data_IF_690317289363
#
_entry.id   IF_690317289363
#
_cell.length_a   1.000
_cell.length_b   1.000
_cell.length_c   1.000
_cell.angle_alpha   90.00
_cell.angle_beta   90.00
_cell.angle_gamma   90.00
#
_symmetry.space_group_name_H-M   'P 1'
#
loop_
_entity.id
_entity.type
_entity.pdbx_description
1 polymer ?
#
# COMPACT_ATOMS: atom_id res chain seq x y z
N UNK A 1 -4.42 -18.59 6.51
CA UNK A 1 -3.13 -18.86 5.93
C UNK A 1 -2.05 -18.76 7.54
N UNK A 2 -1.55 -19.41 8.10
CA UNK A 2 -0.50 -19.46 8.98
C UNK A 2 0.60 -19.03 8.44
N UNK A 3 1.24 -17.49 8.84
CA UNK A 3 2.74 -17.25 8.36
C UNK A 3 3.56 -18.57 9.19
N UNK A 4 4.07 -19.40 8.38
CA UNK A 4 5.00 -20.21 8.38
C UNK A 4 6.53 -19.25 8.01
N UNK A 5 7.44 -19.16 8.80
CA UNK A 5 8.49 -18.34 8.73
C UNK A 5 9.69 -19.18 7.70
N UNK A 6 9.68 -18.63 6.50
CA UNK A 6 10.33 -19.52 5.59
C UNK A 6 11.32 -18.89 5.07
N UNK A 7 12.42 -19.16 4.85
CA UNK A 7 13.94 -18.70 4.98
C UNK A 7 14.64 -18.31 3.38
N UNK A 8 14.69 -17.58 3.13
CA UNK A 8 15.50 -17.26 1.41
C UNK A 8 17.08 -17.34 1.92
N UNK A 9 17.66 -18.26 1.03
CA UNK A 9 19.26 -17.45 0.83
C UNK A 9 19.89 -16.72 -0.19
N UNK A 10 20.03 -15.74 0.02
CA UNK A 10 20.25 -15.16 -0.89
C UNK A 10 22.14 -15.04 -1.81
N UNK A 11 22.24 -15.29 -2.28
CA UNK A 11 23.87 -14.86 -3.21
C UNK A 11 23.83 -13.48 -3.44
N UNK A 12 24.91 -13.06 -2.89
CA UNK A 12 25.45 -11.41 -3.21
C UNK A 12 26.41 -11.48 -4.59
N UNK A 13 26.31 -10.52 -5.85
CA UNK A 13 27.58 -10.58 -6.80
C UNK A 13 28.24 -10.12 -6.26
N UNK A 14 29.64 -10.13 -6.54
CA UNK A 14 30.79 -9.90 -6.70
C UNK A 14 31.32 -8.75 -7.03
N UNK A 15 29.98 -8.01 -7.51
CA UNK A 15 30.11 -6.09 -8.65
C UNK A 15 28.72 -5.80 -8.44
N UNK A 16 28.58 -4.92 -8.20
CA UNK A 16 27.02 -4.06 -8.54
C UNK A 16 27.05 -3.93 -9.73
N UNK A 17 25.60 -4.32 -10.39
CA UNK A 17 25.13 -4.72 -11.49
C UNK A 17 24.16 -3.66 -11.84
N UNK A 18 23.30 -3.63 -12.95
CA UNK A 18 22.10 -3.38 -13.55
C UNK A 18 21.12 -4.18 -12.16
N UNK A 19 20.93 -5.09 -12.11
CA UNK A 19 20.11 -6.54 -11.00
C UNK A 19 20.54 -7.02 -10.10
N UNK A 20 21.70 -6.94 -9.64
CA UNK A 20 23.02 -6.92 -8.77
C UNK A 20 23.75 -6.13 -7.90
N UNK A 21 23.45 -6.63 -6.20
CA UNK A 21 24.13 -5.71 -5.50
C UNK A 21 25.28 -6.68 -4.71
N UNK A 22 26.49 -6.02 -4.54
CA UNK A 22 27.12 -6.86 -3.59
C UNK A 22 26.79 -6.51 -1.83
N UNK A 23 27.24 -7.56 -1.23
CA UNK A 23 26.88 -7.40 0.18
C UNK A 23 27.51 -5.86 1.51
N UNK A 24 28.39 -5.66 0.38
CA UNK A 24 29.15 -4.20 0.88
C UNK A 24 28.43 -2.90 0.65
N UNK A 25 27.45 -2.94 -0.48
CA UNK A 25 26.36 -1.94 -0.61
C UNK A 25 24.74 -2.05 0.37
N UNK A 26 24.68 -3.28 0.40
CA UNK A 26 23.31 -3.68 1.12
C UNK A 26 24.04 -3.14 2.25
N UNK A 27 25.23 -3.18 2.56
CA UNK A 27 25.62 -2.85 4.48
C UNK A 27 25.88 -1.22 4.73
N UNK A 28 26.19 -0.91 3.93
CA UNK A 28 26.56 0.66 3.73
C UNK A 28 24.83 1.27 3.58
N UNK A 29 24.10 0.87 3.11
CA UNK A 29 22.74 1.20 2.98
C UNK A 29 22.15 0.79 4.47
N UNK A 30 22.46 -0.52 5.11
CA UNK A 30 21.70 -0.68 6.85
C UNK A 30 22.34 0.18 7.51
N UNK A 31 23.61 0.77 7.16
CA UNK A 31 24.34 1.70 8.28
C UNK A 31 23.55 3.24 7.99
N UNK A 32 23.49 3.53 6.53
CA UNK A 32 22.64 4.73 6.63
C UNK A 32 21.19 5.26 6.74
N UNK A 33 20.98 3.62 6.65
CA UNK A 33 19.18 3.97 7.55
C UNK A 33 19.15 3.48 8.79
N UNK A 34 20.42 2.95 10.00
CA UNK A 34 20.49 2.38 10.97
C UNK A 34 19.51 1.01 11.16
N UNK A 35 19.67 0.44 10.05
CA UNK A 35 18.52 -0.74 9.92
C UNK A 35 19.72 -1.95 9.45
N UNK A 36 19.14 -3.69 9.75
CA UNK A 36 19.91 -4.50 9.57
C UNK A 36 19.81 -5.07 8.03
N UNK A 37 20.53 -5.31 7.97
CA UNK A 37 20.80 -5.84 6.37
C UNK A 37 19.34 -6.72 5.84
N UNK A 38 18.83 -7.18 6.66
CA UNK A 38 17.75 -8.27 6.26
C UNK A 38 16.37 -7.48 6.33
N UNK A 39 16.80 -6.22 7.01
CA UNK A 39 15.46 -5.14 6.89
C UNK A 39 15.52 -4.53 5.17
N UNK A 40 16.76 -4.32 4.77
CA UNK A 40 17.01 -3.58 3.91
C UNK A 40 16.76 -4.41 2.52
N UNK A 41 16.78 -5.82 2.49
CA UNK A 41 16.76 -6.89 1.80
C UNK A 41 14.80 -6.42 1.63
N UNK A 42 14.25 -6.98 2.63
CA UNK A 42 12.84 -6.72 2.91
C UNK A 42 11.91 -5.71 2.28
N UNK A 43 12.90 -4.36 2.77
CA UNK A 43 11.96 -3.01 1.97
C UNK A 43 12.49 -2.95 0.66
N UNK A 44 13.30 -3.02 -0.12
CA UNK A 44 14.14 -3.29 -1.32
C UNK A 44 12.74 -3.95 -2.26
N UNK A 45 12.51 -5.43 -1.86
CA UNK A 45 11.26 -6.02 -2.02
C UNK A 45 10.15 -5.32 -2.34
N UNK A 46 9.80 -4.74 -0.68
CA UNK A 46 8.52 -4.49 -0.64
C UNK A 46 8.31 -3.18 -2.26
N UNK A 47 9.36 -2.19 -2.05
CA UNK A 47 9.53 -1.45 -2.94
C UNK A 47 8.82 -1.79 -4.57
N UNK A 48 10.44 -2.86 -4.66
CA UNK A 48 10.02 -3.60 -6.15
C UNK A 48 8.67 -3.95 -6.37
N UNK A 49 7.99 -5.01 -5.03
CA UNK A 49 6.57 -5.32 -5.40
C UNK A 49 5.65 -4.45 -5.62
N UNK A 50 5.58 -3.51 -5.23
CA UNK A 50 4.42 -1.71 -5.26
C UNK A 50 4.80 -1.51 -7.21
N UNK A 51 5.88 -1.78 -7.33
CA UNK A 51 6.15 -1.35 -8.77
C UNK A 51 6.09 -2.39 -10.37
N UNK A 52 6.04 -3.74 -9.24
CA UNK A 52 5.45 -4.29 -10.79
C UNK A 52 4.24 -5.40 -10.39
N UNK A 53 3.90 -5.38 -8.81
CA UNK A 53 2.71 -6.50 -9.24
C UNK A 53 1.45 -5.46 -9.03
N UNK A 54 0.26 -5.89 -9.62
CA UNK A 54 -1.00 -5.20 -9.86
C UNK A 54 -0.92 -4.89 -8.70
N UNK A 55 -0.77 -3.67 -7.93
CA UNK A 55 -1.64 -3.18 -6.83
C UNK A 55 -2.98 -2.68 -6.95
N UNK A 56 -4.01 -2.29 -6.28
CA UNK A 56 -5.10 -1.02 -6.23
C UNK A 56 -4.52 0.30 -6.37
N UNK A 57 -4.91 0.88 -7.75
CA UNK A 57 -4.57 2.35 -7.67
C UNK A 57 -4.68 2.39 -6.21
N UNK A 58 -3.71 3.68 -5.97
CA UNK A 58 -3.39 4.59 -4.59
C UNK A 58 -4.90 5.28 -4.56
N UNK A 59 -5.12 5.81 -3.50
CA UNK A 59 -6.95 6.11 -3.01
C UNK A 59 -6.19 7.46 -3.91
N UNK A 60 -7.68 7.63 -4.42
CA UNK A 60 -7.68 9.49 -4.48
C UNK A 60 -7.80 10.17 -3.90
N UNK A 61 -7.63 10.06 -2.66
CA UNK A 61 -8.06 10.46 -0.76
C UNK A 61 -9.18 11.02 -1.20
N UNK A 62 -9.44 11.92 -0.02
CA UNK A 62 -10.37 12.74 0.45
C UNK A 62 -11.69 13.46 -0.99
N UNK A 63 -12.79 12.48 -1.05
CA UNK A 63 -13.62 13.71 -1.75
C UNK A 63 -13.21 15.00 -1.67
N UNK A 64 -12.99 15.76 -2.88
CA UNK A 64 -13.46 17.28 -2.91
C UNK A 64 -14.93 18.20 -2.19
N UNK A 65 -14.85 18.91 -1.94
CA UNK A 65 -16.17 19.77 -1.57
C UNK A 65 -16.61 19.73 -3.17
N UNK A 66 -16.42 19.94 -4.20
CA UNK A 66 -17.49 19.94 -5.66
C UNK A 66 -17.46 18.06 -5.67
N UNK A 67 -16.49 17.30 -5.63
CA UNK A 67 -17.63 16.15 -5.17
C UNK A 67 -18.66 15.82 -4.53
N UNK A 68 -18.51 15.94 -3.26
CA UNK A 68 -19.38 16.01 -1.94
C UNK A 68 -20.55 16.99 -2.64
N UNK A 69 -20.93 18.26 -3.17
CA UNK A 69 -21.53 19.14 -3.81
C UNK A 69 -22.46 18.14 -4.99
N UNK A 70 -21.47 17.63 -5.67
CA UNK A 70 -22.26 16.90 -6.63
C UNK A 70 -22.95 15.52 -5.83
N UNK A 71 -22.51 15.11 -5.16
CA UNK A 71 -23.47 13.91 -4.57
C UNK A 71 -24.34 13.99 -3.76
N UNK A 72 -24.32 15.59 -2.89
CA UNK A 72 -25.25 16.04 -2.17
C UNK A 72 -26.96 16.63 -3.47
N UNK A 73 -26.33 17.00 -4.93
CA UNK A 73 -27.33 17.21 -5.72
C UNK A 73 -27.67 15.84 -6.12
N UNK A 74 -26.93 15.22 -6.30
CA UNK A 74 -27.59 13.73 -7.11
C UNK A 74 -28.76 13.00 -6.22
N UNK A 75 -27.82 13.38 -4.76
CA UNK A 75 -29.14 12.30 -3.51
C UNK A 75 -30.55 12.62 -4.06
N UNK A 76 -30.97 14.29 -3.93
CA UNK A 76 -31.52 14.81 -4.14
C UNK A 76 -32.89 14.33 -5.28
N UNK A 77 -32.24 13.74 -6.12
CA UNK A 77 -33.42 13.18 -7.40
C UNK A 77 -33.37 11.94 -7.16
N UNK A 78 -32.90 11.08 -5.86
CA UNK A 78 -32.66 9.42 -5.80
C UNK A 78 -33.57 9.03 -4.48
N UNK A 79 -33.05 10.20 -3.65
CA UNK A 79 -33.96 9.60 -2.40
C UNK A 79 -35.27 9.23 -2.36
N UNK A 80 -35.87 8.26 -2.10
CA UNK A 80 -36.93 7.83 -1.62
C UNK A 80 -38.12 9.07 -0.81
N UNK A 81 -39.08 9.35 -1.66
CA UNK A 81 -39.94 11.00 -1.34
C UNK A 81 -40.69 10.13 -0.06
N UNK A 82 -40.55 9.59 0.35
CA UNK A 82 -41.66 8.56 1.86
C UNK A 82 -41.21 9.13 3.04
N UNK A 83 -42.29 9.09 3.99
CA UNK A 83 -41.95 9.62 5.41
C UNK A 83 -41.15 8.32 6.11
N UNK A 84 -39.67 9.17 6.62
CA UNK A 84 -38.83 8.62 7.31
C UNK A 84 -39.90 7.78 8.94
N UNK A 85 -39.89 6.22 8.91
CA UNK A 85 -40.93 5.78 9.75
C UNK A 85 -40.16 5.87 11.24
N UNK A 86 -38.45 5.52 10.95
CA UNK A 86 -37.98 5.09 12.20
C UNK A 86 -36.70 5.29 11.82
N UNK A 87 -35.45 6.08 12.46
CA UNK A 87 -34.17 6.27 12.41
C UNK A 87 -33.08 4.83 12.49
N UNK A 88 -33.94 4.11 13.65
CA UNK A 88 -32.86 3.34 14.34
C UNK A 88 -32.95 1.87 13.80
N UNK A 89 -33.62 1.60 12.60
CA UNK A 89 -33.38 0.63 11.56
C UNK A 89 -32.56 0.56 10.97
N UNK A 90 -32.23 1.73 10.03
CA UNK A 90 -30.75 1.81 9.12
C UNK A 90 -29.29 1.80 9.03
N UNK A 91 -28.60 1.97 10.77
CA UNK A 91 -27.25 1.54 11.39
C UNK A 91 -27.52 0.98 12.30
N UNK A 92 -28.24 -0.40 12.08
CA UNK A 92 -27.96 -1.41 13.45
C UNK A 92 -27.27 -2.37 12.72
#
# INVERSE_FOLDING_TARGET
MGASNENLLVKFRSKDTQFGVTRTTVKAIAKELNVNETLVIHMALSKFASDVLPGYAPDDGLLTAKQILALRKDVVGRLPKGKLLSRDLLFA
#
